data_IF_948147138018
#
_entry.id   IF_948147138018
#
_cell.length_a   1.000
_cell.length_b   1.000
_cell.length_c   1.000
_cell.angle_alpha   90.00
_cell.angle_beta   90.00
_cell.angle_gamma   90.00
#
_symmetry.space_group_name_H-M   'P 1'
#
loop_
_entity.id
_entity.type
_entity.pdbx_description
1 polymer ?
#
# COMPACT_ATOMS: atom_id res chain seq x y z
N UNK A 1 -43.32 -7.57 -78.54
CA UNK A 1 -44.33 -7.55 -76.99
C UNK A 1 -42.68 -7.86 -75.93
N UNK A 2 -41.88 -8.65 -76.10
CA UNK A 2 -41.13 -9.05 -75.18
C UNK A 2 -39.90 -8.17 -74.47
N UNK A 3 -39.37 -7.48 -75.31
CA UNK A 3 -38.00 -6.50 -74.66
C UNK A 3 -38.05 -5.95 -73.44
N UNK A 4 -39.57 -5.30 -73.88
CA UNK A 4 -40.12 -3.81 -72.67
C UNK A 4 -39.89 -4.46 -71.35
N UNK A 5 -40.24 -5.72 -70.53
CA UNK A 5 -40.56 -6.77 -70.06
C UNK A 5 -39.06 -7.42 -69.33
N UNK A 6 -38.16 -7.43 -70.42
CA UNK A 6 -36.68 -8.32 -70.00
C UNK A 6 -35.86 -6.71 -69.33
N UNK A 7 -36.12 -5.06 -69.67
CA UNK A 7 -35.32 -4.16 -69.47
C UNK A 7 -36.18 -4.13 -67.98
N UNK A 8 -37.35 -4.08 -67.25
CA UNK A 8 -38.25 -3.39 -66.11
C UNK A 8 -37.55 -4.65 -65.59
N UNK A 9 -37.59 -5.91 -65.63
CA UNK A 9 -37.00 -7.37 -65.01
C UNK A 9 -35.05 -7.13 -64.39
N UNK A 10 -34.54 -6.52 -65.40
CA UNK A 10 -33.06 -6.05 -65.44
C UNK A 10 -33.30 -5.11 -64.07
N UNK A 11 -33.92 -3.87 -64.44
CA UNK A 11 -33.64 -2.75 -63.52
C UNK A 11 -34.33 -2.71 -62.21
N UNK A 12 -35.45 -4.12 -61.97
CA UNK A 12 -35.84 -4.30 -60.57
C UNK A 12 -34.98 -5.25 -59.58
N UNK A 13 -33.98 -6.09 -60.65
CA UNK A 13 -32.98 -6.99 -59.85
C UNK A 13 -31.78 -6.12 -59.54
N UNK A 14 -31.53 -5.08 -60.47
CA UNK A 14 -30.42 -4.13 -59.98
C UNK A 14 -30.55 -2.76 -58.83
N UNK A 15 -32.06 -2.73 -58.61
CA UNK A 15 -32.70 -2.02 -57.53
C UNK A 15 -32.59 -3.14 -56.01
N UNK A 16 -32.87 -4.20 -55.96
CA UNK A 16 -32.72 -5.14 -55.72
C UNK A 16 -31.69 -5.63 -54.85
N UNK A 17 -30.52 -5.32 -55.68
CA UNK A 17 -29.16 -5.92 -55.38
C UNK A 17 -28.67 -4.73 -54.69
N UNK A 18 -28.55 -3.10 -54.94
CA UNK A 18 -28.56 -2.53 -54.98
C UNK A 18 -28.95 -1.91 -53.50
N UNK A 19 -30.42 -2.54 -52.94
CA UNK A 19 -30.46 -2.82 -51.33
C UNK A 19 -29.85 -3.46 -50.91
N UNK A 20 -29.81 -4.95 -51.07
CA UNK A 20 -28.98 -5.58 -50.54
C UNK A 20 -27.61 -5.17 -50.08
N UNK A 21 -26.90 -4.38 -51.11
CA UNK A 21 -25.93 -4.19 -50.95
C UNK A 21 -25.67 -3.01 -49.66
N UNK A 22 -26.64 -1.92 -49.82
CA UNK A 22 -27.01 -1.20 -49.15
C UNK A 22 -26.99 -1.54 -47.59
N UNK A 23 -27.89 -2.41 -47.43
CA UNK A 23 -28.18 -3.08 -46.24
C UNK A 23 -26.70 -3.69 -45.57
N UNK A 24 -26.24 -4.24 -46.46
CA UNK A 24 -24.58 -5.05 -46.25
C UNK A 24 -24.18 -4.20 -45.53
N UNK A 25 -23.94 -3.07 -46.56
CA UNK A 25 -22.93 -1.78 -45.98
C UNK A 25 -23.13 -1.26 -44.33
N UNK A 26 -24.34 -1.30 -43.72
CA UNK A 26 -24.77 -0.63 -42.83
C UNK A 26 -24.79 -1.40 -41.82
N UNK A 27 -24.40 -3.06 -42.25
CA UNK A 27 -24.26 -3.93 -40.92
C UNK A 27 -22.76 -4.12 -40.69
N UNK A 28 -21.97 -3.87 -41.40
CA UNK A 28 -20.21 -3.66 -41.59
C UNK A 28 -20.01 -2.45 -40.49
N UNK A 29 -20.82 -1.41 -40.25
CA UNK A 29 -20.55 -0.35 -39.11
C UNK A 29 -21.99 -0.99 -37.66
N UNK A 30 -21.72 -2.14 -37.98
CA UNK A 30 -22.51 -2.82 -36.75
C UNK A 30 -21.50 -3.78 -35.52
N UNK A 31 -20.57 -3.75 -36.21
CA UNK A 31 -19.42 -4.53 -35.33
C UNK A 31 -18.95 -3.67 -34.09
N UNK A 32 -19.56 -4.07 -32.83
CA UNK A 32 -19.05 -3.73 -31.14
C UNK A 32 -17.72 -3.62 -31.61
N UNK A 33 -17.07 -2.72 -31.22
CA UNK A 33 -15.64 -2.30 -31.30
C UNK A 33 -15.86 -3.31 -29.44
N UNK A 34 -14.43 -3.61 -29.58
CA UNK A 34 -14.06 -4.73 -28.88
C UNK A 34 -12.67 -4.05 -27.92
N UNK A 35 -12.38 -3.66 -26.88
CA UNK A 35 -10.92 -3.53 -26.36
C UNK A 35 -10.64 -4.22 -25.83
N UNK A 36 -9.22 -4.61 -26.65
CA UNK A 36 -8.10 -5.14 -26.40
C UNK A 36 -6.81 -4.34 -25.48
N UNK A 37 -6.90 -5.26 -24.36
CA UNK A 37 -5.85 -4.49 -23.07
C UNK A 37 -5.05 -4.98 -22.92
N UNK A 38 -3.78 -4.85 -22.94
CA UNK A 38 -2.45 -5.27 -22.15
C UNK A 38 -2.77 -5.58 -20.42
N UNK A 39 -2.44 -7.22 -20.42
CA UNK A 39 -2.61 -7.61 -19.21
C UNK A 39 -2.13 -6.18 -18.11
N UNK A 40 -1.02 -5.68 -18.59
CA UNK A 40 -0.17 -5.07 -17.26
C UNK A 40 -0.64 -4.05 -17.46
N UNK A 41 -2.08 -3.51 -18.09
CA UNK A 41 -2.69 -1.82 -18.49
C UNK A 41 -4.00 -1.87 -18.09
N UNK A 42 -4.12 -3.17 -17.48
CA UNK A 42 -5.77 -3.27 -16.75
C UNK A 42 -6.04 -2.75 -15.69
N UNK A 43 -7.15 -1.60 -15.47
CA UNK A 43 -7.20 -1.06 -14.04
C UNK A 43 -6.57 0.28 -13.92
N UNK A 44 -5.68 0.53 -15.26
CA UNK A 44 -4.46 1.90 -14.83
C UNK A 44 -4.33 2.47 -17.06
N UNK A 45 -5.24 1.88 -17.28
CA UNK A 45 -5.45 1.74 -19.23
C UNK A 45 -5.78 3.40 -19.55
N UNK A 46 -4.39 4.09 -20.06
CA UNK A 46 -4.73 5.62 -20.42
C UNK A 46 -5.40 5.83 -22.04
N UNK A 47 -5.31 5.00 -22.78
CA UNK A 47 -5.65 5.49 -24.18
C UNK A 47 -7.34 5.68 -24.19
N UNK A 48 -8.21 6.60 -23.92
CA UNK A 48 -9.01 7.44 -23.76
C UNK A 48 -10.25 7.13 -25.25
N UNK A 49 -9.47 7.41 -26.21
CA UNK A 49 -9.66 7.48 -26.81
C UNK A 49 -10.39 6.12 -28.07
N UNK A 50 -9.66 4.95 -27.62
CA UNK A 50 -10.08 3.48 -27.34
C UNK A 50 -11.40 3.07 -26.48
N UNK A 51 -10.69 3.21 -25.44
CA UNK A 51 -11.92 3.20 -23.96
C UNK A 51 -13.31 3.96 -24.78
N UNK A 52 -13.20 5.38 -25.51
CA UNK A 52 -14.84 6.31 -25.88
C UNK A 52 -15.22 4.75 -26.97
N UNK A 53 -14.46 4.64 -28.00
CA UNK A 53 -14.74 3.46 -29.31
C UNK A 53 -15.54 1.93 -28.55
N UNK A 54 -14.83 1.40 -27.37
CA UNK A 54 -15.75 0.44 -26.71
C UNK A 54 -16.79 0.67 -26.15
N UNK A 55 -17.25 1.78 -25.67
CA UNK A 55 -18.71 1.75 -25.11
C UNK A 55 -19.66 1.49 -25.86
N UNK A 56 -20.65 0.94 -24.54
CA UNK A 56 -21.74 0.08 -25.22
C UNK A 56 -23.24 0.66 -25.35
N UNK A 57 -23.20 0.77 -26.88
CA UNK A 57 -24.23 1.80 -26.94
C UNK A 57 -25.67 2.20 -26.12
N UNK A 58 -25.70 1.05 -25.21
CA UNK A 58 -26.94 1.57 -24.71
C UNK A 58 -26.48 1.74 -23.61
N UNK A 59 -25.72 1.15 -22.63
CA UNK A 59 -25.24 1.83 -21.47
C UNK A 59 -23.45 2.32 -21.24
N UNK A 60 -23.57 3.61 -21.23
CA UNK A 60 -22.47 4.48 -21.99
C UNK A 60 -21.28 4.58 -20.33
N UNK A 61 -21.78 3.73 -19.06
CA UNK A 61 -20.85 3.72 -18.10
C UNK A 61 -19.89 2.40 -18.31
N UNK A 62 -20.55 1.45 -19.24
CA UNK A 62 -19.70 0.40 -19.38
C UNK A 62 -19.24 0.25 -21.02
N UNK A 63 -18.11 -0.98 -21.02
CA UNK A 63 -17.06 -1.19 -22.47
C UNK A 63 -17.00 -2.15 -22.60
N UNK A 64 -17.03 -2.67 -24.11
CA UNK A 64 -16.74 -4.02 -24.25
C UNK A 64 -15.37 -4.40 -24.32
N UNK A 65 -15.00 -5.50 -23.55
CA UNK A 65 -13.74 -5.57 -23.35
C UNK A 65 -13.49 -7.19 -23.77
N UNK A 66 -12.32 -7.56 -24.35
CA UNK A 66 -11.99 -8.65 -25.28
C UNK A 66 -10.96 -9.47 -23.88
N UNK A 67 -11.54 -10.83 -23.56
CA UNK A 67 -11.06 -11.81 -22.78
C UNK A 67 -10.26 -12.91 -23.54
N UNK A 68 -9.76 -14.02 -22.58
CA UNK A 68 -9.84 -15.51 -23.19
C UNK A 68 -10.92 -16.06 -23.82
N UNK A 69 -12.25 -15.77 -23.03
CA UNK A 69 -13.50 -16.19 -23.43
C UNK A 69 -14.42 -15.91 -23.36
N UNK A 70 -13.63 -14.89 -25.13
CA UNK A 70 -14.89 -13.78 -25.61
C UNK A 70 -14.85 -12.57 -25.12
N UNK A 71 -16.02 -11.65 -25.04
CA UNK A 71 -15.71 -10.51 -24.65
C UNK A 71 -17.07 -10.54 -23.81
N UNK A 72 -16.83 -9.33 -22.75
CA UNK A 72 -17.30 -8.97 -21.99
C UNK A 72 -17.63 -7.54 -21.35
N UNK A 73 -18.90 -7.15 -20.74
CA UNK A 73 -19.39 -6.21 -20.49
C UNK A 73 -18.86 -5.60 -19.20
N UNK A 74 -17.89 -4.59 -18.58
CA UNK A 74 -17.87 -4.08 -17.16
C UNK A 74 -17.58 -2.61 -17.20
N UNK A 75 -17.81 -2.02 -16.02
CA UNK A 75 -17.75 -0.52 -15.68
C UNK A 75 -16.52 0.00 -16.36
N UNK A 76 -16.24 1.32 -17.17
CA UNK A 76 -15.83 1.74 -17.57
C UNK A 76 -14.42 2.20 -16.48
N UNK A 77 -14.66 2.66 -15.16
CA UNK A 77 -13.76 2.83 -13.98
C UNK A 77 -12.97 1.86 -13.59
N UNK A 78 -13.45 0.10 -13.80
CA UNK A 78 -12.54 -0.87 -14.13
C UNK A 78 -11.41 -0.78 -14.58
N UNK A 79 -11.07 -0.24 -15.94
CA UNK A 79 -10.57 -0.27 -17.00
C UNK A 79 -9.31 0.67 -16.45
N UNK A 80 -9.87 1.97 -16.43
CA UNK A 80 -8.73 3.12 -16.40
C UNK A 80 -8.37 3.70 -14.71
N UNK A 81 -9.75 3.22 -13.80
CA UNK A 81 -9.28 4.02 -12.27
C UNK A 81 -9.67 3.08 -11.75
N UNK A 82 -9.22 2.01 -11.50
CA UNK A 82 -9.60 0.66 -10.63
C UNK A 82 -8.94 0.82 -9.43
N UNK A 83 -8.07 1.76 -8.94
CA UNK A 83 -8.03 2.26 -7.82
C UNK A 83 -8.97 2.65 -7.18
N UNK A 84 -10.15 3.36 -7.55
CA UNK A 84 -10.75 4.13 -6.82
C UNK A 84 -11.49 2.44 -6.47
N UNK A 85 -11.77 1.55 -6.78
CA UNK A 85 -13.03 0.55 -6.34
C UNK A 85 -12.62 -0.04 -4.94
N UNK A 86 -13.78 0.93 -3.75
CA UNK A 86 -13.85 1.07 -2.34
C UNK A 86 -14.36 -0.07 -1.53
N UNK A 87 -15.57 -1.01 -2.31
CA UNK A 87 -16.42 -2.56 -2.36
C UNK A 87 -15.92 -3.61 -2.73
N UNK A 88 -16.50 -4.08 -2.19
CA UNK A 88 -16.17 -6.13 -2.22
C UNK A 88 -16.60 -6.83 -3.63
N UNK A 89 -17.86 -6.15 -3.44
CA UNK A 89 -18.43 -6.56 -4.89
C UNK A 89 -17.54 -6.25 -6.40
N UNK A 90 -17.22 -4.53 -6.52
CA UNK A 90 -16.39 -4.16 -7.42
C UNK A 90 -15.42 -4.88 -7.34
N UNK A 91 -14.79 -5.12 -6.48
CA UNK A 91 -13.68 -5.76 -6.20
C UNK A 91 -13.16 -7.14 -6.72
N UNK A 92 -14.43 -7.94 -6.69
CA UNK A 92 -14.39 -9.12 -6.91
C UNK A 92 -14.57 -9.34 -8.64
N UNK A 93 -15.25 -8.11 -9.25
CA UNK A 93 -15.87 -8.22 -10.53
C UNK A 93 -14.67 -7.75 -11.15
N UNK A 94 -13.60 -6.92 -10.77
CA UNK A 94 -12.57 -6.43 -11.40
C UNK A 94 -11.96 -7.75 -11.33
N UNK A 95 -11.26 -8.43 -10.05
CA UNK A 95 -10.51 -9.43 -10.20
C UNK A 95 -10.97 -10.53 -11.28
N UNK A 96 -12.39 -10.98 -10.95
CA UNK A 96 -12.61 -11.59 -12.34
C UNK A 96 -11.91 -11.51 -13.48
N UNK A 97 -12.30 -9.95 -13.65
CA UNK A 97 -12.48 -9.37 -15.24
C UNK A 97 -11.09 -10.26 -15.63
N UNK A 98 -9.90 -8.86 -14.60
CA UNK A 98 -8.41 -9.18 -14.56
C UNK A 98 -8.11 -10.89 -14.78
N UNK A 99 -8.28 -11.61 -14.03
CA UNK A 99 -8.33 -13.00 -14.57
C UNK A 99 -8.05 -14.18 -15.81
N UNK A 100 -9.35 -13.44 -16.34
CA UNK A 100 -10.62 -13.33 -17.77
C UNK A 100 -9.06 -13.30 -18.87
N UNK A 101 -8.60 -11.94 -18.36
CA UNK A 101 -7.66 -11.59 -19.25
C UNK A 101 -5.96 -11.86 -19.27
N UNK A 102 -5.77 -12.40 -18.06
CA UNK A 102 -4.73 -12.64 -17.31
C UNK A 102 -4.17 -13.88 -16.93
N UNK A 103 -5.25 -14.97 -17.19
CA UNK A 103 -5.30 -16.07 -16.07
C UNK A 103 -5.61 -16.13 -14.98
N UNK A 104 -5.79 -17.33 -14.20
CA UNK A 104 -6.52 -17.17 -13.08
C UNK A 104 -5.06 -17.41 -11.79
N UNK A 105 -5.39 -16.84 -11.02
CA UNK A 105 -4.67 -16.35 -9.51
C UNK A 105 -3.43 -15.15 -10.17
N UNK A 106 -3.95 -14.50 -11.03
CA UNK A 106 -3.11 -13.28 -11.50
C UNK A 106 -3.41 -11.89 -10.63
N UNK A 107 -2.35 -11.11 -10.33
CA UNK A 107 -2.30 -9.55 -9.56
C UNK A 107 -2.37 -8.64 -10.44
N UNK A 108 -2.85 -7.57 -10.73
CA UNK A 108 -2.81 -6.51 -11.60
C UNK A 108 -1.57 -5.82 -11.17
N UNK A 109 -0.71 -5.30 -11.29
CA UNK A 109 0.60 -4.07 -10.86
C UNK A 109 -0.10 -3.47 -9.64
N UNK A 110 -1.57 -2.55 -10.34
CA UNK A 110 -1.95 -2.22 -9.34
C UNK A 110 -3.02 -2.54 -7.98
N UNK A 111 -2.66 -3.46 -7.95
CA UNK A 111 -3.49 -4.68 -6.47
C UNK A 111 -3.68 -4.17 -5.53
N UNK A 112 -2.27 -3.69 -4.78
CA UNK A 112 -2.27 -3.02 -3.34
C UNK A 112 -2.28 -1.25 -3.33
N UNK A 113 -2.59 -0.90 -4.66
CA UNK A 113 -3.39 0.33 -4.28
C UNK A 113 -4.57 0.50 -4.57
N UNK A 114 -5.59 -1.01 -5.26
CA UNK A 114 -6.76 -0.71 -5.17
C UNK A 114 -7.59 -0.12 -3.37
N UNK A 115 -7.93 0.79 -3.63
CA UNK A 115 -8.51 1.47 -2.44
C UNK A 115 -9.36 -0.02 -1.57
N UNK A 116 -10.10 -0.74 -1.72
CA UNK A 116 -10.67 -1.77 -1.06
C UNK A 116 -9.51 -2.63 -0.38
N UNK A 117 -8.44 -2.87 -1.33
CA UNK A 117 -7.42 -3.85 -1.08
C UNK A 117 -6.47 -2.85 0.20
N UNK A 118 -6.00 -1.89 0.18
CA UNK A 118 -5.90 -1.30 1.07
C UNK A 118 -6.12 -0.98 2.22
N UNK A 119 -7.35 -0.54 1.95
CA UNK A 119 -8.18 -0.18 3.61
C UNK A 119 -8.25 -2.06 4.28
N UNK A 120 -8.35 -2.70 3.65
CA UNK A 120 -8.17 -4.13 4.31
C UNK A 120 -6.89 -4.26 4.81
N UNK A 121 -6.18 -4.09 4.28
CA UNK A 121 -4.73 -3.89 4.91
C UNK A 121 -4.68 -3.11 6.26
N UNK A 122 -5.09 -1.71 5.85
CA UNK A 122 -4.77 -1.30 6.92
C UNK A 122 -5.71 -1.27 8.39
N UNK A 123 -6.90 -1.93 7.79
CA UNK A 123 -7.95 -2.48 9.44
C UNK A 123 -7.33 -3.72 9.81
N UNK A 124 -6.35 -4.01 9.16
CA UNK A 124 -5.89 -6.11 10.02
C UNK A 124 -4.80 -4.86 10.48
N UNK A 125 -4.06 -4.28 9.84
CA UNK A 125 -2.86 -3.25 10.65
C UNK A 125 -3.31 -3.05 11.55
N UNK A 126 -4.19 -2.02 11.99
CA UNK A 126 -4.67 -1.23 12.97
C UNK A 126 -5.44 -2.18 13.89
N UNK A 127 -6.16 -3.09 13.98
CA UNK A 127 -7.19 -4.07 14.67
C UNK A 127 -5.42 -4.76 15.54
N UNK A 128 -4.60 -4.93 14.82
CA UNK A 128 -3.72 -6.38 15.52
C UNK A 128 -2.86 -5.28 16.48
N UNK A 129 -2.37 -4.10 16.38
CA UNK A 129 -2.29 -3.09 17.33
C UNK A 129 -2.61 -2.25 18.60
N UNK A 130 -4.12 -2.06 18.49
CA UNK A 130 -5.28 -2.07 19.39
C UNK A 130 -5.08 -2.83 20.47
N UNK A 131 -4.17 -4.44 20.37
CA UNK A 131 -4.46 -5.57 20.97
C UNK A 131 -3.05 -5.23 21.73
N UNK A 132 -2.24 -5.05 20.97
CA UNK A 132 -0.63 -4.89 21.10
C UNK A 132 -0.30 -3.57 21.77
N UNK A 133 -0.92 -2.51 22.28
CA UNK A 133 -0.30 -1.57 23.20
C UNK A 133 -1.64 -1.14 23.79
N UNK A 134 -1.26 -0.99 25.68
CA UNK A 134 -2.58 -0.71 26.03
C UNK A 134 -2.73 0.76 26.29
N UNK A 135 -1.79 2.12 25.98
CA UNK A 135 -1.78 3.62 25.60
C UNK A 135 -2.16 3.97 24.54
N UNK A 136 -3.42 5.02 24.89
CA UNK A 136 -3.80 5.65 23.43
C UNK A 136 -2.58 6.27 22.60
N UNK A 137 -1.34 7.03 23.36
CA UNK A 137 -0.73 7.37 22.67
C UNK A 137 0.33 6.22 21.54
N UNK A 138 0.88 4.84 22.20
CA UNK A 138 1.37 3.69 21.50
C UNK A 138 0.06 3.49 20.55
N UNK A 139 -0.87 3.42 20.58
CA UNK A 139 -1.82 3.14 19.60
C UNK A 139 -2.12 3.99 18.38
N UNK A 140 -1.89 5.33 18.43
CA UNK A 140 -1.89 6.31 17.80
C UNK A 140 -0.64 6.31 16.84
N UNK A 141 0.39 5.79 17.34
CA UNK A 141 1.73 5.92 16.61
C UNK A 141 1.53 4.34 15.85
N UNK A 142 1.64 3.51 16.22
CA UNK A 142 1.00 2.29 15.48
C UNK A 142 0.38 2.03 14.30
N UNK A 143 -0.68 3.07 14.65
CA UNK A 143 -1.74 3.28 13.47
C UNK A 143 -1.28 4.79 12.21
N UNK A 144 -0.58 5.32 13.22
CA UNK A 144 0.22 5.89 11.71
C UNK A 144 1.67 5.14 11.24
N UNK A 145 1.93 4.31 11.87
CA UNK A 145 2.99 3.67 11.28
C UNK A 145 1.74 2.59 9.88
N UNK A 146 0.87 2.23 10.24
CA UNK A 146 0.64 1.58 9.48
C UNK A 146 -0.28 2.49 8.39
N UNK A 147 -0.77 3.62 8.11
CA UNK A 147 -1.10 4.54 7.67
C UNK A 147 0.03 4.66 6.32
N UNK A 148 1.31 5.46 7.33
CA UNK A 148 2.78 5.55 6.56
C UNK A 148 3.13 4.05 5.71
N UNK A 149 2.99 3.41 5.53
CA UNK A 149 3.10 2.01 5.10
C UNK A 149 2.15 1.51 4.02
N UNK A 150 1.37 2.06 4.37
CA UNK A 150 0.15 1.80 2.91
C UNK A 150 0.66 2.78 2.46
N UNK A 151 0.36 4.13 2.19
CA UNK A 151 0.83 5.21 1.52
C UNK A 151 1.86 4.38 0.73
N UNK A 152 3.44 4.37 1.62
CA UNK A 152 4.70 3.97 1.51
C UNK A 152 4.43 2.61 -0.33
N UNK A 153 3.53 1.59 -0.02
CA UNK A 153 2.99 0.65 -0.96
C UNK A 153 2.19 1.45 -2.09
N UNK A 154 1.67 2.37 -1.84
CA UNK A 154 0.78 2.82 -3.05
C UNK A 154 1.32 3.78 -4.27
N UNK A 155 2.51 4.36 -3.47
CA UNK A 155 3.74 5.29 -4.18
C UNK A 155 5.15 4.51 -4.66
N UNK A 156 5.21 3.35 -3.77
CA UNK A 156 6.82 2.84 -3.64
C UNK A 156 6.49 1.56 -3.93
N UNK A 157 7.54 1.22 -4.98
CA UNK A 157 7.89 -0.56 -4.39
C UNK A 157 8.56 -1.17 -3.70
N UNK A 158 8.01 -1.59 -2.92
CA UNK A 158 8.88 -2.33 -1.78
C UNK A 158 10.35 -3.12 -2.09
N UNK A 159 11.05 -2.70 -1.83
CA UNK A 159 12.31 -3.59 -2.29
C UNK A 159 12.58 -4.73 -1.74
N UNK A 160 13.39 -5.32 -3.10
CA UNK A 160 13.53 -6.50 -2.96
C UNK A 160 13.96 -7.45 -1.70
N UNK A 161 15.12 -6.23 -0.78
CA UNK A 161 15.50 -6.73 0.11
C UNK A 161 15.34 -5.44 1.39
N UNK A 162 13.92 -5.42 1.95
CA UNK A 162 13.87 -4.78 3.12
C UNK A 162 14.88 -4.71 4.16
N UNK A 163 14.72 -3.57 5.19
CA UNK A 163 15.97 -3.47 6.06
C UNK A 163 15.59 -5.08 7.33
N UNK A 164 16.83 -5.66 7.49
CA UNK A 164 16.19 -6.49 8.51
C UNK A 164 16.70 -6.13 10.45
N UNK A 165 15.85 -5.75 10.75
CA UNK A 165 16.22 -5.29 11.85
C UNK A 165 16.93 -5.88 12.85
N UNK A 166 17.87 -7.04 12.77
CA UNK A 166 18.76 -7.18 13.55
C UNK A 166 18.43 -7.16 14.72
N UNK A 167 17.63 -8.02 15.33
CA UNK A 167 17.12 -7.84 16.99
C UNK A 167 18.07 -8.80 17.35
N UNK A 168 18.34 -8.53 19.19
CA UNK A 168 17.75 -7.24 19.72
C UNK A 168 18.85 -6.12 19.38
N UNK A 169 19.25 -5.85 18.80
CA UNK A 169 20.39 -4.54 18.51
C UNK A 169 19.26 -3.70 17.80
N UNK A 170 18.45 -3.69 16.91
CA UNK A 170 17.66 -2.82 16.24
C UNK A 170 17.27 -1.73 17.46
N UNK A 171 17.88 -0.33 16.84
CA UNK A 171 17.64 0.63 17.37
C UNK A 171 19.41 1.49 17.40
N UNK A 172 20.20 0.29 17.34
CA UNK A 172 21.78 0.72 17.43
C UNK A 172 22.41 0.18 16.67
N UNK A 173 21.58 0.04 15.19
CA UNK A 173 22.26 -0.65 13.74
C UNK A 173 23.43 0.45 13.75
N UNK A 174 24.82 0.05 13.17
CA UNK A 174 25.71 0.58 12.27
C UNK A 174 25.19 0.33 10.91
N UNK A 175 24.52 1.53 10.78
CA UNK A 175 24.21 0.59 9.26
C UNK A 175 24.83 1.39 7.98
N UNK A 176 25.33 0.78 7.50
CA UNK A 176 26.34 1.47 5.94
C UNK A 176 25.89 2.55 5.27
N UNK A 177 25.70 3.27 4.89
CA UNK A 177 25.36 4.41 3.92
C UNK A 177 24.43 3.81 2.47
N UNK A 178 24.85 2.72 2.01
CA UNK A 178 24.41 2.18 0.95
C UNK A 178 23.55 0.95 1.46
N UNK A 179 23.56 0.03 2.31
CA UNK A 179 22.17 -0.44 2.83
C UNK A 179 21.01 0.23 3.68
N UNK A 180 21.59 1.93 3.90
CA UNK A 180 20.36 2.94 4.05
C UNK A 180 19.42 3.64 2.69
N UNK A 181 20.19 3.77 2.36
CA UNK A 181 19.66 4.08 0.19
C UNK A 181 19.08 3.34 -0.34
N UNK A 182 19.48 1.80 -0.32
CA UNK A 182 18.78 1.41 -0.97
C UNK A 182 17.17 0.41 0.12
N UNK A 183 16.97 0.77 1.17
CA UNK A 183 15.83 -0.08 1.84
C UNK A 183 14.53 1.56 1.63
N UNK A 184 15.68 3.11 1.82
CA UNK A 184 14.65 4.45 2.19
C UNK A 184 13.84 4.54 1.11
N UNK A 185 12.58 4.97 1.20
CA UNK A 185 11.42 5.76 0.65
C UNK A 185 12.05 6.77 0.54
N UNK A 186 11.65 6.64 -1.22
CA UNK A 186 12.00 8.08 -2.24
C UNK A 186 10.99 9.35 -2.02
N UNK A 187 9.66 8.78 -1.14
CA UNK A 187 8.55 9.76 -1.02
C UNK A 187 9.37 11.14 -0.45
N UNK A 188 8.36 12.19 -0.27
CA UNK A 188 8.69 13.61 0.98
C UNK A 188 8.33 13.28 1.86
N UNK A 189 8.39 12.43 2.67
CA UNK A 189 8.19 12.64 4.37
C UNK A 189 9.05 13.18 5.20
N UNK A 190 8.39 13.96 5.99
CA UNK A 190 9.13 15.29 6.71
C UNK A 190 10.07 14.66 7.24
N UNK A 191 9.97 13.37 7.50
CA UNK A 191 11.19 12.73 8.43
C UNK A 191 11.56 11.60 7.68
N UNK A 192 12.75 11.09 6.92
CA UNK A 192 13.20 9.96 6.28
C UNK A 192 12.29 8.48 6.73
N UNK A 193 12.29 7.54 5.67
CA UNK A 193 11.83 6.47 6.06
C UNK A 193 12.34 5.45 5.79
N UNK A 194 12.26 4.42 6.28
CA UNK A 194 12.99 3.42 5.88
C UNK A 194 11.74 1.75 5.56
N UNK A 195 12.14 0.79 4.54
CA UNK A 195 11.24 -0.21 4.62
C UNK A 195 11.96 -1.04 5.48
N UNK A 196 11.24 -1.24 6.48
CA UNK A 196 11.96 -2.66 7.52
C UNK A 196 11.06 -3.65 7.34
N UNK A 197 11.55 -5.19 7.85
CA UNK A 197 10.98 -6.22 8.09
C UNK A 197 10.19 -6.51 9.55
N UNK A 198 9.05 -6.67 9.66
CA UNK A 198 8.35 -6.61 10.96
C UNK A 198 8.58 -8.15 11.36
N UNK A 199 8.90 -8.26 12.92
CA UNK A 199 8.73 -9.73 13.56
C UNK A 199 7.91 -10.74 12.93
N UNK A 200 6.74 -10.54 11.72
CA UNK A 200 5.74 -11.02 11.70
C UNK A 200 5.64 -11.52 10.35
N UNK A 201 6.95 -11.05 9.81
CA UNK A 201 7.19 -10.92 8.38
C UNK A 201 7.12 -10.40 7.18
N UNK A 202 5.72 -8.70 7.53
CA UNK A 202 5.21 -8.14 6.86
C UNK A 202 6.51 -6.89 6.67
N UNK A 203 6.28 -5.92 5.82
CA UNK A 203 7.10 -4.90 5.40
C UNK A 203 6.39 -3.84 5.97
N UNK A 204 6.98 -2.78 6.64
CA UNK A 204 6.76 -1.43 6.88
C UNK A 204 7.32 -0.45 7.32
N UNK A 205 7.05 0.93 7.27
CA UNK A 205 7.85 1.98 6.80
C UNK A 205 7.72 2.73 8.09
N UNK A 206 9.01 2.42 8.69
CA UNK A 206 9.49 2.93 9.99
C UNK A 206 10.06 4.51 10.06
N UNK A 207 10.31 5.86 10.82
CA UNK A 207 11.14 6.90 10.31
C UNK A 207 12.54 6.50 10.54
N UNK A 208 13.69 6.47 10.24
CA UNK A 208 14.52 6.05 10.16
C UNK A 208 15.86 6.83 11.53
N UNK A 209 15.88 7.82 11.66
CA UNK A 209 16.06 8.17 13.01
C UNK A 209 15.55 7.40 13.86
N UNK A 210 14.62 6.84 14.05
CA UNK A 210 14.14 5.84 15.22
C UNK A 210 14.83 4.38 15.01
N UNK A 211 15.30 3.98 13.99
CA UNK A 211 16.07 2.74 13.58
C UNK A 211 17.46 3.07 13.69
N UNK A 212 17.84 3.94 13.34
CA UNK A 212 19.60 3.92 13.48
C UNK A 212 19.90 4.76 14.95
N UNK A 213 19.28 5.28 15.60
CA UNK A 213 19.91 6.13 16.45
C UNK A 213 18.71 6.22 18.04
N UNK A 214 18.87 5.02 18.94
CA UNK A 214 17.92 4.96 19.90
C UNK A 214 18.52 5.68 21.25
N UNK A 215 20.12 6.32 21.12
CA UNK A 215 20.89 7.09 21.34
C UNK A 215 20.72 8.17 21.83
N UNK A 216 19.89 8.78 20.83
CA UNK A 216 20.02 10.05 20.81
C UNK A 216 18.47 10.71 21.04
N UNK A 217 17.49 9.27 21.56
CA UNK A 217 16.10 9.49 22.13
C UNK A 217 16.25 10.69 23.77
N UNK A 218 15.86 11.49 23.73
CA UNK A 218 15.84 13.08 24.13
C UNK A 218 14.40 13.53 25.31
N UNK A 219 13.42 12.48 24.88
CA UNK A 219 12.12 13.29 25.86
C UNK A 219 11.36 11.89 25.28
N UNK A 220 10.26 11.91 26.10
CA UNK A 220 9.33 11.16 26.26
C UNK A 220 8.35 10.51 24.87
N UNK A 221 8.67 11.09 23.86
CA UNK A 221 7.60 11.20 23.10
C UNK A 221 8.92 10.19 21.94
N UNK A 222 9.73 10.81 21.57
CA UNK A 222 10.83 10.05 20.96
C UNK A 222 10.95 8.79 21.62
N UNK A 223 11.34 8.14 22.98
CA UNK A 223 11.75 7.09 23.29
C UNK A 223 9.69 6.10 23.19
N UNK A 224 8.83 6.95 23.65
CA UNK A 224 7.67 5.82 22.75
C UNK A 224 7.12 5.41 21.76
N UNK A 225 7.91 6.68 20.58
CA UNK A 225 8.06 5.98 18.93
C UNK A 225 8.99 5.19 18.75
N UNK A 226 9.91 5.07 19.78
CA UNK A 226 11.26 3.81 19.36
C UNK A 226 10.71 2.79 20.06
N UNK A 227 10.24 2.48 21.54
CA UNK A 227 9.42 1.57 21.76
C UNK A 227 8.46 0.16 21.21
N UNK A 228 7.62 1.72 20.42
CA UNK A 228 6.77 1.00 19.54
C UNK A 228 7.20 0.58 18.19
N UNK A 229 8.04 1.38 17.32
CA UNK A 229 8.89 0.45 16.47
C UNK A 229 9.55 -0.51 16.20
N UNK A 230 10.21 -0.75 17.91
CA UNK A 230 10.99 -1.90 18.23
C UNK A 230 10.24 -3.13 18.04
N UNK A 231 9.02 -2.67 18.96
CA UNK A 231 7.78 -3.70 19.25
C UNK A 231 7.71 -4.24 17.86
N UNK A 232 7.36 -3.48 16.75
CA UNK A 232 6.83 -3.84 15.77
C UNK A 232 7.95 -4.74 15.01
N UNK A 233 9.31 -4.26 14.74
CA UNK A 233 10.53 -4.53 14.31
C UNK A 233 10.69 -6.19 14.91
N UNK A 234 10.67 -6.18 16.02
CA UNK A 234 11.33 -7.26 17.03
C UNK A 234 10.70 -7.86 17.35
N UNK A 235 9.25 -7.88 17.77
CA UNK A 235 8.11 -8.81 18.73
C UNK A 235 8.22 -8.19 20.25
N UNK A 236 8.92 -7.69 20.73
CA UNK A 236 9.46 -7.29 21.96
C UNK A 236 8.88 -6.27 22.75
N UNK A 237 8.65 -5.92 23.57
CA UNK A 237 7.85 -4.37 23.84
C UNK A 237 8.78 -3.39 24.58
N UNK A 238 10.09 -3.88 25.02
CA UNK A 238 11.59 -3.59 25.32
C UNK A 238 12.15 -3.64 24.91
N UNK A 239 13.56 -2.90 24.44
CA UNK A 239 14.95 -3.54 23.83
C UNK A 239 15.88 -4.26 25.09
N UNK A 240 16.61 -5.34 25.35
CA UNK A 240 17.35 -5.27 25.88
C UNK A 240 18.44 -4.41 26.86
N UNK A 241 18.79 -3.66 25.96
CA UNK A 241 19.82 -2.59 26.32
C UNK A 241 18.74 -0.92 26.63
N UNK A 242 17.25 -1.00 27.05
CA UNK A 242 16.96 0.03 27.24
C UNK A 242 16.68 1.17 28.35
N UNK A 243 17.65 0.61 29.43
CA UNK A 243 18.30 1.28 31.05
C UNK A 243 19.57 1.81 30.51
N UNK A 244 20.49 1.66 29.43
CA UNK A 244 21.19 2.22 28.79
C UNK A 244 20.74 3.43 27.94
N UNK A 245 19.97 3.51 27.72
CA UNK A 245 19.36 4.63 26.74
C UNK A 245 19.66 6.04 27.53
N UNK A 246 20.45 7.07 27.17
CA UNK A 246 20.65 8.27 28.22
C UNK A 246 19.49 8.65 28.68
N UNK A 247 18.51 8.42 27.87
CA UNK A 247 17.35 9.82 28.57
C UNK A 247 16.69 8.62 29.71
N UNK A 248 16.90 7.47 29.44
CA UNK A 248 16.06 6.36 30.15
C UNK A 248 16.73 6.63 31.75
N UNK A 249 18.06 6.68 31.57
CA UNK A 249 19.13 6.84 32.90
C UNK A 249 19.00 8.09 33.38
N UNK A 250 18.53 9.06 32.59
CA UNK A 250 18.65 10.33 33.27
C UNK A 250 17.48 10.75 34.19
N UNK A 251 16.47 10.05 33.41
CA UNK A 251 14.66 9.95 34.64
C UNK A 251 15.06 9.18 35.52
N UNK A 252 15.53 7.68 35.47
CA UNK A 252 15.75 6.66 36.78
C UNK A 252 16.53 7.73 37.91
N UNK A 253 17.33 8.58 37.84
CA UNK A 253 18.43 9.34 38.56
C UNK A 253 17.28 10.28 38.83
N UNK A 254 16.42 11.05 38.30
CA UNK A 254 15.56 12.14 38.48
C UNK A 254 14.59 11.81 38.86
N UNK A 255 14.08 10.76 38.87
CA UNK A 255 13.35 10.08 39.93
C UNK A 255 13.59 9.40 41.32
N UNK A 256 14.72 9.46 41.35
CA UNK A 256 15.87 8.46 42.57
C UNK A 256 15.72 9.62 43.60
N UNK A 257 16.27 11.13 43.21
CA UNK A 257 16.28 12.37 43.83
C UNK A 257 15.12 12.77 44.36
N UNK A 258 14.29 12.89 43.51
CA UNK A 258 12.69 13.03 43.87
C UNK A 258 12.21 12.41 44.97
N UNK A 259 12.18 11.02 44.51
CA UNK A 259 11.77 10.16 46.02
C UNK A 259 12.44 10.11 47.46
N UNK A 260 13.89 10.60 47.07
CA UNK A 260 14.73 10.37 48.58
C UNK A 260 14.89 12.25 49.39
N UNK A 261 13.79 12.97 47.91
CA UNK A 261 13.78 14.56 48.75
C UNK A 261 12.30 14.39 49.05
N UNK A 262 11.56 13.85 49.06
CA UNK A 262 9.92 13.44 49.29
C UNK A 262 10.22 12.88 50.80
N UNK A 263 11.24 12.23 51.23
CA UNK A 263 11.61 11.31 52.51
C UNK A 263 12.32 12.13 53.48
N UNK A 264 12.64 13.76 53.25
CA UNK A 264 13.56 14.35 53.65
C UNK A 264 15.41 13.69 53.90
N UNK A 265 15.67 12.79 53.29
CA UNK A 265 16.39 12.49 52.72
C UNK A 265 17.88 13.80 52.46
N UNK A 266 18.52 14.22 53.29
CA UNK A 266 19.90 15.28 53.02
C UNK A 266 20.63 15.10 52.25
N UNK A 267 21.01 13.33 51.81
CA UNK A 267 22.25 13.14 50.82
C UNK A 267 21.20 12.46 49.37
N UNK A 268 20.11 12.93 49.27
CA UNK A 268 19.67 12.29 48.43
C UNK A 268 19.94 12.46 46.78
N UNK A 269 20.88 13.19 46.70
CA UNK A 269 21.68 13.38 45.04
C UNK A 269 22.56 11.95 45.20
N UNK A 270 23.84 12.24 46.14
CA UNK A 270 24.82 11.72 46.94
C UNK A 270 24.48 9.93 46.32
N UNK A 271 23.56 9.38 47.03
CA UNK A 271 23.02 8.46 47.10
C UNK A 271 21.86 7.60 45.64
N UNK A 272 21.54 8.69 45.09
CA UNK A 272 21.37 8.15 43.58
C UNK A 272 22.47 8.09 43.29
N UNK A 273 23.33 9.22 43.28
CA UNK A 273 25.29 8.81 42.13
C UNK A 273 25.70 7.66 42.69
N UNK A 274 25.63 7.82 43.65
CA UNK A 274 26.32 6.38 43.96
C UNK A 274 25.99 4.75 43.23
N UNK A 275 24.53 4.88 43.91
CA UNK A 275 23.99 3.69 43.16
C UNK A 275 23.81 3.57 41.88
N UNK A 276 23.80 4.97 41.02
CA UNK A 276 23.78 4.76 39.34
C UNK A 276 25.65 4.36 38.76
N UNK A 277 26.68 4.99 39.59
CA UNK A 277 28.22 4.32 39.89
C UNK A 277 28.14 2.44 39.41
N UNK A 278 27.19 2.36 40.59
CA UNK A 278 27.11 0.87 40.77
C UNK A 278 26.82 0.12 39.93
N UNK A 279 25.67 0.37 39.16
CA UNK A 279 25.00 -0.23 38.29
C UNK A 279 26.07 0.13 37.18
N UNK A 280 26.20 1.25 36.85
CA UNK A 280 27.20 1.52 35.61
C UNK A 280 29.01 0.67 35.62
N UNK A 281 28.88 -0.14 36.84
CA UNK A 281 30.39 -0.71 36.86
C UNK A 281 29.95 -2.36 36.92
N UNK A 282 29.05 -2.39 36.91
CA UNK A 282 28.21 -4.10 36.91
C UNK A 282 28.21 -4.98 38.11
N UNK A 283 28.40 -4.26 39.60
CA UNK A 283 28.60 -4.45 40.59
C UNK A 283 26.88 -4.59 41.29
#
# INVERSE_FOLDING_TARGET
MFEKSRSALIQVILILFWFLFTISLQSENLQLYTLEIPCQEFGNYTNLEEIERAKVKNDSTKILVKTSNGSIKIPIGYVNDAKEITDENSFRIFMKTYESICGKDSKPPIYNSIQFVANGVLKNCVKKFEKTFQTIQARSHAVNICHDTLNATMNNPIPLKPLDPRCPSFGTLALKKEELENVRLNDPFPVPRLWVRAYNGENIAIQENLVTNALEVSNDEELLFFLVNYSMACGRKVPPFFENIPYVESQAFRFCVWKLKTMNDPQAESKCYEKHNDLNRGK
#
